data_IF_953707075052
#
_entry.id   IF_953707075052
#
_cell.length_a   1.000
_cell.length_b   1.000
_cell.length_c   1.000
_cell.angle_alpha   90.00
_cell.angle_beta   90.00
_cell.angle_gamma   90.00
#
_symmetry.space_group_name_H-M   'P 1'
#
loop_
_entity.id
_entity.type
_entity.pdbx_description
1 polymer ?
#
# COMPACT_ATOMS: atom_id res chain seq x y z
N UNK A 1 -10.74 -8.40 -19.43
CA UNK A 1 -10.46 -6.76 -18.56
C UNK A 1 -9.32 -6.68 -18.63
N UNK A 2 -9.10 -5.29 -19.27
CA UNK A 2 -7.45 -4.66 -19.46
C UNK A 2 -7.37 -5.03 -18.01
N UNK A 3 -5.93 -5.80 -17.87
CA UNK A 3 -4.95 -5.40 -16.67
C UNK A 3 -4.56 -4.14 -16.35
N UNK A 4 -4.93 -3.78 -14.92
CA UNK A 4 -4.59 -2.31 -14.24
C UNK A 4 -3.19 -2.15 -14.09
N UNK A 5 -2.55 -0.99 -15.07
CA UNK A 5 -1.59 -0.50 -14.94
C UNK A 5 -1.07 -0.40 -13.77
N UNK A 6 -0.19 -0.76 -12.92
CA UNK A 6 0.50 -0.48 -11.66
C UNK A 6 2.03 -0.59 -11.18
N UNK A 7 2.47 0.17 -12.59
CA UNK A 7 3.77 0.53 -12.76
C UNK A 7 3.89 1.90 -11.86
N UNK A 8 4.69 2.41 -10.96
CA UNK A 8 4.78 3.46 -10.00
C UNK A 8 6.45 3.92 -9.94
N UNK A 9 6.03 5.39 -10.03
CA UNK A 9 7.97 5.51 -9.38
C UNK A 9 8.28 4.68 -8.18
N UNK A 10 9.16 4.48 -7.86
CA UNK A 10 9.89 4.25 -6.23
C UNK A 10 9.49 5.07 -5.25
N UNK A 11 8.95 4.52 -3.89
CA UNK A 11 9.05 5.39 -2.59
C UNK A 11 9.94 5.33 -1.44
N UNK A 12 10.57 6.25 -1.38
CA UNK A 12 11.67 6.07 0.36
C UNK A 12 10.51 5.78 0.82
N UNK A 13 10.84 4.97 2.13
CA UNK A 13 9.14 4.50 3.12
C UNK A 13 10.89 5.58 4.41
N UNK A 14 9.99 6.05 5.29
CA UNK A 14 10.48 6.61 6.40
C UNK A 14 10.77 5.96 7.74
N UNK A 15 11.88 6.22 8.43
CA UNK A 15 12.58 5.46 9.44
C UNK A 15 11.34 5.13 10.66
N UNK A 16 10.97 3.71 10.59
CA UNK A 16 9.52 3.33 11.93
C UNK A 16 8.31 3.47 11.09
N UNK A 17 8.23 3.75 9.74
CA UNK A 17 7.38 3.65 9.03
C UNK A 17 7.12 2.46 8.21
N UNK A 18 6.04 1.74 7.28
CA UNK A 18 5.76 1.02 6.66
C UNK A 18 4.70 1.44 5.67
N UNK A 19 4.89 1.12 4.39
CA UNK A 19 4.19 1.19 2.82
C UNK A 19 3.45 -0.27 2.74
N UNK A 20 1.51 0.46 2.73
CA UNK A 20 0.61 -0.69 2.96
C UNK A 20 -0.26 -0.59 1.88
N UNK A 21 -0.23 -1.79 0.90
CA UNK A 21 -1.40 -2.09 -0.18
C UNK A 21 -2.24 -2.85 -0.23
N UNK A 22 -3.41 -3.22 0.25
CA UNK A 22 -4.17 -4.24 -0.28
C UNK A 22 -4.53 -4.69 -1.49
N UNK A 23 -4.42 -6.02 -1.35
CA UNK A 23 -4.64 -7.50 -2.43
C UNK A 23 -5.52 -6.94 -3.56
N UNK A 24 -6.70 -6.29 -2.99
CA UNK A 24 -7.52 -6.10 -4.50
C UNK A 24 -6.88 -5.02 -5.47
N UNK A 25 -6.28 -5.42 -6.29
CA UNK A 25 -5.50 -4.26 -6.89
C UNK A 25 -6.57 -3.77 -8.16
N UNK A 26 -7.70 -4.65 -8.61
CA UNK A 26 -8.80 -4.69 -9.62
C UNK A 26 -9.66 -3.21 -10.12
N UNK A 27 -8.92 -2.25 -9.18
CA UNK A 27 -9.56 -1.01 -9.61
C UNK A 27 -8.42 0.27 -9.95
N UNK A 28 -8.52 1.03 -10.92
CA UNK A 28 -7.27 1.87 -11.20
C UNK A 28 -6.79 2.40 -9.97
N UNK A 29 -4.97 2.77 -10.41
CA UNK A 29 -4.22 3.26 -9.67
C UNK A 29 -4.60 4.46 -8.62
N UNK A 30 -5.26 5.60 -9.61
CA UNK A 30 -5.53 6.94 -9.26
C UNK A 30 -6.63 6.96 -8.19
N UNK A 31 -7.74 6.16 -8.03
CA UNK A 31 -8.53 5.77 -7.12
C UNK A 31 -8.09 5.22 -5.81
N UNK A 32 -6.53 4.86 -5.49
CA UNK A 32 -5.68 4.54 -4.40
C UNK A 32 -5.82 5.51 -3.53
N UNK A 33 -5.62 5.75 -2.25
CA UNK A 33 -5.19 6.75 -1.71
C UNK A 33 -3.80 5.55 -0.93
N UNK A 34 -2.58 6.41 -1.22
CA UNK A 34 -1.43 6.09 -1.21
C UNK A 34 -0.44 6.44 0.29
N UNK A 35 0.35 6.09 0.94
CA UNK A 35 0.78 6.91 1.70
C UNK A 35 1.50 5.30 2.95
N UNK A 36 2.48 5.64 3.62
CA UNK A 36 3.33 5.01 4.74
C UNK A 36 2.38 5.77 6.17
N UNK A 37 2.51 4.41 7.25
CA UNK A 37 2.11 4.47 8.07
C UNK A 37 3.07 4.44 9.48
N UNK A 38 3.05 4.88 10.21
CA UNK A 38 4.02 4.90 11.82
C UNK A 38 3.89 3.06 11.86
N UNK A 39 4.25 2.32 12.42
CA UNK A 39 4.48 1.23 13.31
C UNK A 39 3.68 1.31 14.17
N UNK A 40 3.97 2.38 14.86
CA UNK A 40 3.31 2.57 16.46
C UNK A 40 1.50 2.61 16.41
N UNK A 41 1.12 2.69 15.14
CA UNK A 41 -0.07 3.13 14.88
C UNK A 41 -0.60 1.41 14.27
N UNK A 42 0.10 0.35 13.94
CA UNK A 42 -0.59 -0.96 13.63
C UNK A 42 -0.76 -1.91 15.04
N UNK A 43 -2.12 -2.10 14.87
CA UNK A 43 -2.53 -3.00 16.54
C UNK A 43 -2.50 -4.47 16.61
N UNK A 44 -2.08 -4.67 15.15
CA UNK A 44 -1.30 -6.49 15.13
C UNK A 44 -1.31 -6.91 13.54
N UNK A 45 -1.31 -8.13 13.68
CA UNK A 45 -1.02 -9.06 12.23
C UNK A 45 -2.52 -10.32 12.19
N UNK A 46 -2.86 -9.98 11.03
CA UNK A 46 -3.57 -11.24 11.01
C UNK A 46 -2.83 -12.85 11.48
N UNK A 47 -4.05 -13.42 12.29
CA UNK A 47 -3.55 -14.66 13.24
C UNK A 47 -3.68 -16.23 11.92
N UNK A 48 -3.33 -17.08 11.31
CA UNK A 48 -3.61 -18.18 10.96
C UNK A 48 -4.88 -19.12 11.46
#
# INVERSE_FOLDING_TARGET
TSECDWELEPRTVQPGHVYVVGDNRAMPIDEHEFGEIAISRIAGAPVW
#
